data_IF_127314543312
#
_entry.id   IF_127314543312
#
_cell.length_a   1.000
_cell.length_b   1.000
_cell.length_c   1.000
_cell.angle_alpha   90.00
_cell.angle_beta   90.00
_cell.angle_gamma   90.00
#
_symmetry.space_group_name_H-M   'P 1'
#
loop_
_entity.id
_entity.type
_entity.pdbx_description
1 polymer ?
#
# COMPACT_ATOMS: atom_id res chain seq x y z
N UNK A 1 -30.07 -4.32 -2.93
CA UNK A 1 -30.65 -4.49 -4.31
C UNK A 1 -30.22 -3.55 -5.13
N UNK A 2 -29.90 -3.68 -6.45
CA UNK A 2 -29.49 -2.93 -7.29
C UNK A 2 -29.86 -1.30 -7.41
N UNK A 3 -29.04 -0.60 -7.94
CA UNK A 3 -29.34 1.28 -8.29
C UNK A 3 -30.19 0.97 -9.26
N UNK A 4 -29.82 0.22 -10.21
CA UNK A 4 -30.80 0.09 -11.51
C UNK A 4 -32.37 -0.65 -10.94
N UNK A 5 -31.98 -1.37 -10.59
CA UNK A 5 -33.66 -2.15 -10.13
C UNK A 5 -34.02 -1.50 -9.25
N UNK A 6 -32.96 -0.50 -8.18
CA UNK A 6 -34.22 0.51 -7.60
C UNK A 6 -34.93 1.41 -7.76
N UNK A 7 -34.23 1.96 -8.82
CA UNK A 7 -34.43 3.15 -10.07
C UNK A 7 -36.05 2.80 -10.67
N UNK A 8 -36.01 1.84 -11.24
CA UNK A 8 -37.18 0.91 -12.08
C UNK A 8 -38.05 0.34 -11.06
N UNK A 9 -37.80 -0.04 -9.93
CA UNK A 9 -39.06 -0.16 -8.85
C UNK A 9 -39.94 1.26 -8.62
N UNK A 10 -38.93 2.30 -8.41
CA UNK A 10 -39.61 3.50 -8.06
C UNK A 10 -40.45 4.11 -9.23
N UNK A 11 -39.91 3.77 -10.65
CA UNK A 11 -40.70 4.23 -11.64
C UNK A 11 -41.62 3.41 -11.62
N UNK A 12 -41.71 1.93 -11.77
CA UNK A 12 -43.12 1.40 -11.99
C UNK A 12 -43.90 1.69 -10.80
N UNK A 13 -43.58 2.06 -9.88
CA UNK A 13 -44.18 2.60 -8.70
C UNK A 13 -45.21 3.91 -9.15
N UNK A 14 -44.47 4.86 -9.24
CA UNK A 14 -45.36 6.14 -9.91
C UNK A 14 -45.70 6.41 -10.91
N UNK A 15 -45.70 5.09 -12.45
CA UNK A 15 -46.41 4.70 -13.19
C UNK A 15 -47.66 3.69 -13.35
N UNK A 16 -48.20 3.00 -12.23
CA UNK A 16 -49.03 2.00 -11.37
C UNK A 16 -50.17 3.14 -10.75
N UNK A 17 -49.36 4.02 -10.27
CA UNK A 17 -49.84 5.03 -9.03
C UNK A 17 -50.76 5.95 -10.51
N UNK A 18 -50.35 6.21 -11.28
CA UNK A 18 -50.83 7.24 -12.92
C UNK A 18 -51.73 6.57 -13.52
N UNK A 19 -51.76 5.36 -13.75
CA UNK A 19 -53.00 4.21 -14.42
C UNK A 19 -53.92 4.32 -13.21
N UNK A 20 -54.31 4.45 -12.13
CA UNK A 20 -55.47 4.53 -10.89
C UNK A 20 -56.87 5.25 -11.22
N UNK A 21 -57.66 5.02 -11.75
CA UNK A 21 -58.70 5.98 -12.20
C UNK A 21 -59.74 6.29 -10.45
N UNK A 22 -59.51 6.47 -9.66
CA UNK A 22 -60.12 6.35 -8.03
C UNK A 22 -60.15 8.03 -7.47
N UNK A 23 -60.94 8.16 -6.53
CA UNK A 23 -60.39 9.21 -5.89
C UNK A 23 -59.16 9.74 -4.84
N UNK A 24 -59.25 10.85 -5.08
CA UNK A 24 -57.56 11.63 -4.79
C UNK A 24 -57.26 10.81 -3.12
N UNK A 25 -58.19 10.24 -2.38
CA UNK A 25 -57.80 9.64 -1.11
C UNK A 25 -57.34 8.37 -1.22
N UNK A 26 -57.78 7.52 -2.50
CA UNK A 26 -57.45 6.61 -2.33
C UNK A 26 -56.05 6.18 -2.62
N UNK A 27 -55.45 7.21 -3.34
CA UNK A 27 -54.28 7.30 -4.57
C UNK A 27 -53.46 7.68 -3.30
N UNK A 28 -53.53 8.59 -2.13
CA UNK A 28 -52.35 8.65 -0.84
C UNK A 28 -52.18 7.79 -0.58
N UNK A 29 -52.92 6.87 -0.36
CA UNK A 29 -52.69 5.50 0.96
C UNK A 29 -52.18 4.61 -0.22
N UNK A 30 -52.33 4.14 -1.16
CA UNK A 30 -51.69 3.30 -2.09
C UNK A 30 -50.05 3.93 -2.49
N UNK A 31 -50.01 4.91 -3.17
CA UNK A 31 -48.48 5.86 -3.14
C UNK A 31 -47.96 5.51 -1.72
N UNK A 32 -48.37 5.94 -0.70
CA UNK A 32 -47.93 5.51 0.45
C UNK A 32 -47.20 4.46 0.54
N UNK A 33 -48.12 3.44 0.52
CA UNK A 33 -47.62 2.10 0.78
C UNK A 33 -46.56 1.71 0.02
N UNK A 34 -46.60 2.12 -1.11
CA UNK A 34 -45.09 1.72 -2.05
C UNK A 34 -44.10 2.40 -2.19
N UNK A 35 -44.18 3.80 -1.80
CA UNK A 35 -43.16 4.63 -1.69
C UNK A 35 -42.77 4.97 -0.12
N UNK A 36 -43.10 3.77 0.52
CA UNK A 36 -42.50 3.68 2.10
C UNK A 36 -41.26 2.90 2.25
N UNK A 37 -41.01 2.68 1.14
CA UNK A 37 -39.52 2.04 0.95
C UNK A 37 -38.71 2.36 -0.77
N UNK A 38 -39.03 3.53 -1.19
CA UNK A 38 -37.87 4.05 -2.04
C UNK A 38 -36.90 3.22 -1.73
N UNK A 39 -36.16 2.23 -2.40
CA UNK A 39 -34.69 1.47 -2.85
C UNK A 39 -34.06 2.21 -1.97
N UNK A 40 -33.04 2.12 -1.13
CA UNK A 40 -32.15 3.02 -0.32
C UNK A 40 -31.08 3.98 -1.06
N UNK A 41 -31.40 3.95 -2.48
CA UNK A 41 -30.61 4.97 -2.91
C UNK A 41 -30.79 6.47 -2.44
N UNK A 42 -29.90 7.41 -2.21
CA UNK A 42 -30.09 8.29 -1.98
C UNK A 42 -30.19 9.03 -3.29
N UNK A 43 -30.14 8.94 -4.32
CA UNK A 43 -30.70 9.72 -5.31
C UNK A 43 -31.96 9.98 -5.71
N UNK A 44 -32.43 8.58 -6.18
CA UNK A 44 -34.26 8.38 -6.09
C UNK A 44 -35.09 9.56 -4.74
N UNK A 45 -34.51 9.17 -3.18
CA UNK A 45 -34.91 10.08 -2.51
C UNK A 45 -34.66 11.56 -2.52
N UNK A 46 -33.83 12.09 -3.44
CA UNK A 46 -33.20 13.57 -3.66
C UNK A 46 -34.43 13.73 -4.54
N UNK A 47 -35.31 12.93 -5.94
CA UNK A 47 -35.94 13.41 -6.32
C UNK A 47 -37.26 13.50 -5.92
N UNK A 48 -37.88 12.37 -5.25
CA UNK A 48 -38.62 12.46 -4.09
C UNK A 48 -39.17 13.63 -3.77
N UNK A 49 -37.58 13.81 -2.63
CA UNK A 49 -37.98 15.24 -2.00
C UNK A 49 -37.77 16.28 -2.53
N UNK A 50 -37.05 16.85 -3.70
CA UNK A 50 -37.32 17.96 -4.77
C UNK A 50 -39.01 17.86 -4.85
N UNK A 51 -39.46 16.85 -5.42
CA UNK A 51 -41.11 17.09 -5.78
C UNK A 51 -41.70 17.07 -4.72
N UNK A 52 -41.35 16.90 -3.53
CA UNK A 52 -42.50 17.33 -2.25
C UNK A 52 -42.98 15.52 -1.76
N UNK A 53 -42.75 14.83 -2.62
CA UNK A 53 -43.23 13.17 -2.08
C UNK A 53 -42.82 12.57 -0.86
N UNK A 54 -42.54 13.19 0.07
CA UNK A 54 -42.12 12.90 1.45
C UNK A 54 -43.27 12.54 2.93
N UNK A 55 -43.26 11.80 2.82
CA UNK A 55 -43.40 10.83 4.32
C UNK A 55 -45.27 11.38 4.72
N UNK A 56 -45.59 10.61 4.01
CA UNK A 56 -47.39 10.72 4.48
C UNK A 56 -47.98 11.71 3.82
N UNK A 57 -47.61 13.12 3.45
CA UNK A 57 -48.42 14.25 3.34
C UNK A 57 -47.86 14.85 1.67
N UNK A 58 -48.67 14.30 0.90
CA UNK A 58 -48.72 14.49 -0.68
C UNK A 58 -49.30 16.16 -0.87
N UNK A 59 -48.51 17.54 -0.59
CA UNK A 59 -49.18 18.31 -1.40
C UNK A 59 -49.22 18.33 -2.65
N UNK A 60 -50.42 18.83 -3.57
CA UNK A 60 -51.17 18.31 -4.88
C UNK A 60 -49.67 18.22 -5.96
N UNK A 61 -50.26 17.66 -7.07
CA UNK A 61 -49.12 16.95 -7.79
C UNK A 61 -48.31 18.03 -8.26
N UNK A 62 -46.61 18.39 -8.31
CA UNK A 62 -46.34 18.77 -9.30
C UNK A 62 -45.63 18.42 -10.02
N UNK A 63 -46.49 18.75 -11.55
CA UNK A 63 -46.03 18.67 -12.75
C UNK A 63 -45.51 16.66 -12.92
N UNK A 64 -46.67 15.49 -12.84
CA UNK A 64 -46.22 14.26 -12.76
C UNK A 64 -45.34 13.89 -14.30
N UNK A 65 -45.30 14.56 -14.95
CA UNK A 65 -44.61 14.35 -16.19
C UNK A 65 -43.15 14.25 -15.59
N UNK A 66 -42.83 15.75 -15.44
CA UNK A 66 -41.54 15.78 -14.70
C UNK A 66 -40.62 15.44 -13.96
N UNK A 67 -41.51 14.34 -12.60
CA UNK A 67 -41.36 13.52 -12.05
C UNK A 67 -40.57 12.30 -12.80
N UNK A 68 -41.33 11.52 -13.67
CA UNK A 68 -41.40 10.74 -14.40
C UNK A 68 -40.23 10.97 -15.42
N UNK A 69 -39.64 12.01 -16.04
CA UNK A 69 -38.63 12.58 -16.49
C UNK A 69 -37.32 12.48 -15.76
N UNK A 70 -37.36 12.98 -14.87
CA UNK A 70 -36.33 13.12 -13.48
C UNK A 70 -36.03 11.75 -13.12
N UNK A 71 -37.03 10.77 -12.84
CA UNK A 71 -36.17 9.53 -12.66
C UNK A 71 -35.67 8.43 -13.74
N UNK A 72 -36.47 8.91 -15.05
CA UNK A 72 -36.08 8.15 -16.10
C UNK A 72 -34.78 8.99 -16.47
N UNK A 73 -33.99 10.02 -15.94
CA UNK A 73 -32.98 10.58 -16.57
C UNK A 73 -31.98 9.74 -15.47
N UNK A 74 -32.20 9.67 -14.76
CA UNK A 74 -31.74 9.01 -13.61
C UNK A 74 -31.51 7.76 -13.69
N UNK A 75 -32.03 6.81 -14.53
CA UNK A 75 -31.86 5.25 -15.10
C UNK A 75 -31.05 5.56 -16.28
N UNK A 76 -31.10 7.13 -17.35
CA UNK A 76 -30.55 6.78 -18.24
C UNK A 76 -28.93 7.69 -17.70
N UNK A 77 -29.04 7.96 -16.57
CA UNK A 77 -27.44 8.18 -16.21
C UNK A 77 -27.23 6.62 -15.61
N UNK A 78 -27.54 6.10 -14.99
CA UNK A 78 -27.02 4.89 -14.51
C UNK A 78 -26.59 3.91 -15.86
N UNK A 79 -27.67 4.02 -16.77
CA UNK A 79 -27.60 2.94 -18.22
C UNK A 79 -26.13 3.72 -18.80
N UNK A 80 -25.94 4.93 -19.01
CA UNK A 80 -24.84 5.90 -19.80
C UNK A 80 -23.51 5.83 -18.98
N UNK A 81 -23.45 5.26 -17.52
CA UNK A 81 -22.42 4.59 -17.29
C UNK A 81 -21.29 3.63 -17.68
N UNK A 82 -22.44 2.77 -18.68
CA UNK A 82 -21.91 1.38 -19.62
C UNK A 82 -20.97 1.30 -20.87
N UNK A 83 -21.34 2.60 -21.59
CA UNK A 83 -20.73 2.64 -22.44
C UNK A 83 -19.17 2.94 -22.44
N UNK A 84 -18.81 3.78 -21.65
CA UNK A 84 -17.47 4.08 -21.05
C UNK A 84 -16.80 2.63 -19.98
N UNK A 85 -17.32 1.99 -19.57
CA UNK A 85 -16.72 1.06 -18.70
C UNK A 85 -16.31 -0.26 -19.76
N UNK A 86 -16.90 -0.39 -21.17
CA UNK A 86 -16.50 -1.59 -21.47
C UNK A 86 -15.14 -0.77 -22.51
N UNK A 87 -15.32 0.40 -22.76
CA UNK A 87 -14.25 0.51 -23.51
C UNK A 87 -12.68 0.67 -22.82
N UNK A 88 -13.13 0.98 -21.62
CA UNK A 88 -11.65 1.28 -20.54
C UNK A 88 -11.38 -0.86 -20.13
N UNK A 89 -11.89 -1.75 -20.50
CA UNK A 89 -11.32 -2.57 -20.11
C UNK A 89 -11.22 -3.43 -21.67
N UNK A 90 -11.81 -2.73 -22.67
CA UNK A 90 -11.29 -3.39 -23.90
C UNK A 90 -10.14 -2.60 -24.36
N UNK A 91 -10.08 -1.51 -23.81
CA UNK A 91 -8.45 -0.82 -24.04
C UNK A 91 -7.41 -1.69 -23.43
N UNK A 92 -7.82 -1.74 -22.25
CA UNK A 92 -6.91 -2.71 -21.52
C UNK A 92 -6.20 -4.17 -21.62
N UNK A 93 -7.51 -4.87 -22.17
CA UNK A 93 -7.04 -6.17 -22.54
C UNK A 93 -6.48 -6.30 -24.19
N UNK A 94 -6.91 -5.35 -24.92
CA UNK A 94 -6.14 -4.57 -26.18
C UNK A 94 -4.26 -4.16 -26.13
N UNK A 95 -4.23 -3.64 -25.30
CA UNK A 95 -2.69 -2.80 -24.82
C UNK A 95 -2.20 -3.97 -24.08
N UNK A 96 -2.70 -4.91 -23.11
CA UNK A 96 -1.73 -5.77 -22.12
C UNK A 96 -2.17 -7.28 -22.69
N UNK A 97 -1.02 -7.72 -22.94
CA UNK A 97 -1.01 -8.94 -23.18
C UNK A 97 -0.12 -9.80 -21.90
N UNK A 98 -1.10 -10.78 -21.19
CA UNK A 98 -0.27 -11.69 -19.95
C UNK A 98 0.35 -12.84 -20.79
N UNK A 99 1.31 -13.18 -20.04
CA UNK A 99 2.11 -14.06 -20.76
C UNK A 99 1.50 -15.73 -20.78
N UNK A 100 2.20 -16.53 -21.78
CA UNK A 100 0.95 -18.12 -21.95
C UNK A 100 0.49 -18.70 -21.05
N UNK A 101 1.60 -18.08 -19.51
CA UNK A 101 0.94 -19.50 -18.96
C UNK A 101 0.23 -18.92 -17.01
N UNK A 102 -0.38 -17.44 -17.47
CA UNK A 102 -0.99 -16.91 -16.86
C UNK A 102 -0.35 -17.52 -15.29
N UNK A 103 0.82 -17.55 -14.92
CA UNK A 103 1.38 -17.59 -13.37
C UNK A 103 1.82 -16.55 -12.91
N UNK A 104 1.44 -16.46 -11.74
CA UNK A 104 2.30 -14.99 -11.12
C UNK A 104 3.70 -14.98 -10.60
N UNK A 105 4.19 -14.19 -10.93
CA UNK A 105 5.43 -13.59 -10.65
C UNK A 105 5.69 -13.51 -9.26
N UNK A 106 4.33 -12.74 -8.45
CA UNK A 106 4.48 -13.06 -7.01
C UNK A 106 2.77 -13.01 -6.32
N UNK A 107 2.47 -13.38 -5.21
CA UNK A 107 1.17 -13.55 -4.80
C UNK A 107 1.69 -12.78 -3.32
N UNK A 108 0.76 -11.82 -3.26
CA UNK A 108 0.60 -11.49 -1.83
C UNK A 108 -0.77 -11.22 -1.25
N UNK A 109 -0.67 -10.51 0.22
CA UNK A 109 -2.09 -10.30 1.10
C UNK A 109 -2.44 -9.15 0.27
N UNK A 110 -2.61 -8.36 -0.93
CA UNK A 110 -3.25 -7.51 -1.48
C UNK A 110 -3.50 -8.05 -2.80
N UNK A 111 -3.15 -9.31 -3.81
CA UNK A 111 -3.54 -9.50 -4.69
C UNK A 111 -2.44 -10.22 -5.41
N UNK A 112 -2.39 -10.14 -6.38
CA UNK A 112 -1.28 -11.38 -7.59
C UNK A 112 -0.96 -10.44 -8.55
N UNK A 113 0.41 -10.30 -8.88
CA UNK A 113 1.50 -9.86 -9.95
C UNK A 113 2.17 -10.38 -11.06
N UNK A 114 1.44 -10.67 -12.18
CA UNK A 114 1.39 -10.83 -13.60
C UNK A 114 2.87 -10.05 -14.42
N UNK A 115 3.51 -10.89 -14.96
CA UNK A 115 4.03 -10.53 -15.88
C UNK A 115 3.26 -10.25 -17.06
N UNK A 116 3.09 -9.27 -17.80
CA UNK A 116 2.64 -8.56 -19.27
C UNK A 116 3.33 -7.79 -20.29
N UNK A 117 3.51 -8.26 -21.72
CA UNK A 117 3.60 -7.15 -22.69
C UNK A 117 2.31 -6.23 -23.44
N UNK A 118 3.12 -4.90 -23.13
CA UNK A 118 2.56 -3.47 -23.28
C UNK A 118 2.66 -3.38 -25.07
N UNK A 119 1.43 -3.87 -26.01
CA UNK A 119 2.03 -3.93 -27.11
C UNK A 119 1.79 -2.27 -27.68
N UNK A 120 1.41 -0.94 -27.22
CA UNK A 120 2.12 -0.10 -27.43
C UNK A 120 3.43 0.34 -27.46
N UNK A 121 4.10 0.65 -26.31
CA UNK A 121 5.18 0.91 -26.10
C UNK A 121 5.98 -0.60 -26.31
N UNK A 122 5.87 -1.62 -26.83
CA UNK A 122 6.68 -2.77 -26.97
C UNK A 122 7.66 -3.07 -25.96
N UNK A 123 6.99 -3.12 -24.65
CA UNK A 123 7.86 -3.32 -23.45
C UNK A 123 7.56 -4.33 -22.49
N UNK A 124 8.12 -4.87 -21.70
CA UNK A 124 7.42 -5.49 -20.58
C UNK A 124 7.29 -4.78 -19.63
N UNK A 125 5.95 -5.55 -19.01
CA UNK A 125 5.49 -4.53 -17.73
C UNK A 125 4.85 -6.05 -16.80
N UNK A 126 4.89 -4.93 -15.00
CA UNK A 126 4.16 -6.07 -13.90
C UNK A 126 2.97 -5.41 -13.81
N UNK A 127 1.59 -6.45 -14.23
CA UNK A 127 0.94 -6.07 -13.58
C UNK A 127 0.22 -6.36 -12.46
N UNK A 128 -0.40 -5.63 -11.51
CA UNK A 128 -0.72 -6.36 -9.78
C UNK A 128 -2.05 -6.20 -10.67
N UNK A 129 -2.89 -7.39 -9.59
CA UNK A 129 -4.21 -7.84 -9.90
C UNK A 129 -4.62 -7.53 -8.37
N UNK A 130 -5.50 -6.25 -7.92
CA UNK A 130 -5.54 -5.66 -6.58
C UNK A 130 -6.94 -7.06 -6.20
N UNK A 131 -6.98 -7.54 -5.16
CA UNK A 131 -8.30 -7.79 -4.83
C UNK A 131 -8.81 -6.62 -3.50
N UNK A 132 -10.20 -6.75 -4.45
CA UNK A 132 -11.08 -5.73 -3.61
C UNK A 132 -12.04 -6.79 -2.90
N UNK A 133 -12.43 -5.76 -1.56
CA UNK A 133 -13.13 -6.29 -0.55
C UNK A 133 -14.56 -6.27 -1.14
N UNK A 134 -15.05 -5.69 -1.50
CA UNK A 134 -16.18 -4.77 -2.06
C UNK A 134 -16.69 -4.81 -3.15
N UNK A 135 -16.69 -5.91 -4.00
CA UNK A 135 -16.90 -5.47 -5.64
C UNK A 135 -18.39 -4.42 -5.86
N UNK A 136 -19.24 -4.40 -5.39
CA UNK A 136 -19.95 -2.89 -5.67
C UNK A 136 -19.43 -1.41 -5.33
N UNK A 137 -18.77 -1.08 -4.32
CA UNK A 137 -18.37 0.01 -4.10
C UNK A 137 -17.96 0.97 -4.54
N UNK A 138 -17.17 0.32 -5.51
CA UNK A 138 -16.24 0.96 -6.22
C UNK A 138 -14.26 0.98 -5.47
N UNK A 139 -13.61 1.74 -6.27
CA UNK A 139 -12.38 2.10 -5.18
C UNK A 139 -12.69 3.16 -3.87
N UNK A 140 -12.48 2.63 -2.81
CA UNK A 140 -11.96 3.69 -1.69
C UNK A 140 -11.48 5.15 -2.13
N UNK A 141 -12.25 6.18 -1.54
CA UNK A 141 -11.87 7.70 -1.95
C UNK A 141 -9.41 7.74 -1.26
N UNK A 142 -9.69 7.10 -0.45
CA UNK A 142 -8.50 6.68 -0.25
C UNK A 142 -7.44 5.95 -1.10
N UNK A 143 -7.65 5.35 -1.51
CA UNK A 143 -7.01 4.15 -2.73
C UNK A 143 -6.97 5.21 -3.58
N UNK A 144 -7.63 6.30 -4.10
CA UNK A 144 -7.87 6.62 -5.00
C UNK A 144 -6.49 7.72 -5.20
N UNK A 145 -6.85 8.43 -3.99
CA UNK A 145 -5.45 9.33 -3.50
C UNK A 145 -4.07 9.06 -3.78
N UNK A 146 -3.66 7.37 -3.06
CA UNK A 146 -2.67 6.96 -3.29
C UNK A 146 -1.90 6.19 -4.36
N UNK A 147 -3.06 5.75 -5.45
CA UNK A 147 -2.71 5.61 -6.37
C UNK A 147 -1.84 6.93 -7.35
N UNK A 148 -2.97 8.04 -6.90
CA UNK A 148 -2.66 8.74 -7.71
C UNK A 148 -0.91 9.78 -7.18
N UNK A 149 -0.74 9.41 -5.97
CA UNK A 149 0.33 10.43 -5.44
C UNK A 149 1.45 9.14 -6.01
N UNK A 150 1.14 7.54 -5.80
CA UNK A 150 1.92 6.92 -6.71
C UNK A 150 2.34 6.99 -8.39
N UNK A 151 1.32 7.57 -8.82
CA UNK A 151 1.64 8.10 -10.72
C UNK A 151 2.45 9.15 -10.41
N UNK A 152 2.41 9.98 -9.82
CA UNK A 152 3.09 11.18 -9.82
C UNK A 152 4.39 11.00 -9.04
N UNK A 153 4.77 10.16 -8.43
CA UNK A 153 6.10 9.59 -8.33
C UNK A 153 7.45 9.33 -9.30
N UNK A 154 8.29 9.98 -9.40
CA UNK A 154 9.19 9.83 -10.85
C UNK A 154 10.43 9.94 -10.09
N UNK A 155 11.19 8.69 -9.56
CA UNK A 155 12.53 8.58 -9.09
C UNK A 155 13.24 7.45 -9.33
N UNK A 156 14.39 7.67 -9.84
CA UNK A 156 15.20 6.26 -10.49
C UNK A 156 14.89 4.63 -9.43
N UNK A 157 15.13 5.36 -8.22
CA UNK A 157 15.20 3.98 -6.93
C UNK A 157 13.44 3.90 -6.52
N UNK A 158 12.65 4.01 -7.31
CA UNK A 158 10.97 4.17 -6.86
C UNK A 158 10.15 3.63 -8.22
N UNK A 159 9.44 2.21 -7.97
CA UNK A 159 9.10 1.66 -9.05
C UNK A 159 7.92 2.57 -10.11
N UNK A 160 8.26 2.60 -10.98
CA UNK A 160 7.27 3.50 -11.60
C UNK A 160 5.76 3.32 -11.82
N UNK A 161 4.71 3.79 -11.96
CA UNK A 161 3.58 3.33 -12.20
C UNK A 161 3.21 4.16 -13.49
N UNK A 162 2.87 3.03 -14.11
CA UNK A 162 2.85 3.78 -16.12
C UNK A 162 1.46 3.72 -16.04
N UNK A 163 0.67 2.94 -15.77
CA UNK A 163 -0.29 2.75 -15.85
C UNK A 163 -2.10 2.38 -14.66
N UNK A 164 -3.24 2.74 -15.07
CA UNK A 164 -3.84 2.35 -13.52
C UNK A 164 -5.06 1.99 -14.51
N UNK A 165 -5.71 0.77 -14.35
CA UNK A 165 -7.21 0.34 -15.29
C UNK A 165 -8.03 0.03 -13.91
N UNK A 166 -9.53 0.82 -13.78
CA UNK A 166 -10.58 0.24 -12.65
C UNK A 166 -11.35 0.10 -12.76
N UNK A 167 -11.88 -0.77 -13.18
CA UNK A 167 -13.40 -0.92 -13.67
C UNK A 167 -13.77 -2.18 -12.34
N UNK A 168 -15.19 -2.45 -12.30
CA UNK A 168 -16.43 -2.71 -11.48
C UNK A 168 -15.49 -3.81 -10.58
N UNK A 169 -15.07 -4.21 -9.58
CA UNK A 169 -14.57 -5.56 -9.22
C UNK A 169 -13.09 -6.00 -9.28
N UNK A 170 -12.47 -4.66 -10.11
CA UNK A 170 -11.11 -5.15 -11.08
C UNK A 170 -10.36 -3.91 -10.91
N UNK A 171 -9.34 -3.73 -10.24
CA UNK A 171 -7.91 -2.78 -10.33
C UNK A 171 -6.74 -3.22 -10.99
N UNK A 172 -6.44 -3.03 -11.87
CA UNK A 172 -4.64 -3.13 -12.18
C UNK A 172 -4.10 -2.41 -11.95
N UNK A 173 -2.62 -2.31 -11.29
CA UNK A 173 -1.88 -1.02 -11.59
C UNK A 173 -0.52 -1.64 -12.36
N UNK A 174 -0.23 -1.41 -13.24
CA UNK A 174 1.04 -1.36 -14.18
C UNK A 174 2.08 -0.79 -13.76
N UNK A 175 3.22 -1.13 -13.73
CA UNK A 175 4.44 -0.73 -13.41
C UNK A 175 5.29 -1.33 -14.46
N UNK A 176 6.53 -0.24 -14.25
CA UNK A 176 7.50 -0.82 -15.08
C UNK A 176 8.40 -2.24 -14.42
N UNK A 177 8.22 -3.03 -15.38
CA UNK A 177 9.09 -4.90 -15.15
C UNK A 177 10.29 -4.63 -14.64
N UNK A 178 10.72 -5.40 -13.35
CA UNK A 178 12.48 -5.19 -12.73
C UNK A 178 12.38 -6.96 -12.66
N UNK A 179 13.54 -7.55 -12.91
CA UNK A 179 13.86 -8.77 -13.21
C UNK A 179 13.49 -9.73 -12.51
N UNK A 180 14.34 -9.12 -10.67
CA UNK A 180 14.18 -9.72 -10.11
C UNK A 180 14.06 -8.89 -8.71
N UNK A 181 13.62 -9.39 -7.28
CA UNK A 181 13.44 -8.97 -5.79
C UNK A 181 15.40 -9.43 -5.35
N UNK A 182 15.85 -8.15 -4.25
CA UNK A 182 16.46 -8.43 -3.86
C UNK A 182 17.11 -9.63 -2.93
N UNK A 183 15.71 -10.45 -2.53
CA UNK A 183 15.86 -12.02 -2.02
C UNK A 183 16.50 -12.49 -2.92
N UNK A 184 15.70 -12.56 -4.33
CA UNK A 184 16.12 -13.70 -5.28
C UNK A 184 17.77 -13.26 -5.78
N UNK A 185 18.00 -11.89 -5.95
CA UNK A 185 18.88 -11.73 -6.38
C UNK A 185 20.40 -12.28 -5.75
N UNK A 186 19.95 -11.98 -3.94
CA UNK A 186 21.33 -12.60 -3.26
C UNK A 186 21.28 -14.16 -3.19
N UNK A 187 20.71 -14.76 -3.28
CA UNK A 187 20.10 -16.21 -3.50
C UNK A 187 20.96 -16.34 -4.56
N UNK A 188 20.58 -15.94 -5.73
CA UNK A 188 20.99 -16.36 -7.35
C UNK A 188 22.37 -16.22 -7.11
N UNK A 189 23.55 -15.55 -6.63
CA UNK A 189 24.71 -14.85 -6.41
C UNK A 189 25.34 -15.52 -5.75
N UNK A 190 24.64 -16.70 -4.43
CA UNK A 190 25.08 -17.98 -4.16
C UNK A 190 26.69 -17.62 -3.44
N UNK A 191 26.51 -15.80 -2.98
CA UNK A 191 28.11 -15.66 -2.54
C UNK A 191 27.25 -14.29 -2.06
N UNK A 192 28.39 -13.69 -0.57
CA UNK A 192 28.22 -12.39 -0.12
C UNK A 192 28.09 -11.45 -1.42
N UNK A 193 27.58 -10.11 -1.26
CA UNK A 193 27.61 -9.12 -2.11
C UNK A 193 28.97 -8.40 -1.52
N UNK A 194 29.32 -7.59 -2.40
CA UNK A 194 30.50 -7.09 -2.31
C UNK A 194 30.74 -5.68 -1.50
N UNK A 195 31.08 -5.19 -0.75
CA UNK A 195 31.35 -3.73 0.17
C UNK A 195 31.13 -2.83 -1.10
N UNK A 196 31.40 -2.49 -1.86
CA UNK A 196 30.88 -1.62 -3.05
C UNK A 196 29.47 -1.88 -3.19
N UNK A 197 29.25 -3.33 -3.87
CA UNK A 197 27.53 -3.42 -3.99
C UNK A 197 26.47 -2.73 -2.92
N UNK A 198 27.09 -3.15 -1.65
CA UNK A 198 26.23 -3.18 -0.46
C UNK A 198 26.07 -1.88 -0.46
N UNK A 199 27.64 -1.14 -0.43
CA UNK A 199 27.28 0.59 -0.16
C UNK A 199 26.11 1.50 -1.47
N UNK A 200 26.98 0.61 -2.44
CA UNK A 200 25.71 1.23 -3.26
C UNK A 200 24.15 1.26 -3.49
N UNK A 201 24.08 -0.36 -3.58
CA UNK A 201 22.47 -0.53 -2.90
C UNK A 201 22.08 -0.24 -1.91
N UNK A 202 22.35 0.14 -0.39
CA UNK A 202 22.13 0.70 0.34
C UNK A 202 21.83 2.89 0.47
N UNK A 203 22.69 3.04 -0.83
CA UNK A 203 22.51 4.37 -1.08
C UNK A 203 21.17 4.64 -1.59
N UNK A 204 21.28 3.45 -3.04
CA UNK A 204 19.67 3.78 -3.44
C UNK A 204 18.71 3.80 -2.83
N UNK A 205 18.48 3.15 -2.10
CA UNK A 205 17.66 2.60 -1.38
C UNK A 205 17.57 3.65 -0.56
N UNK A 206 18.31 4.09 0.01
CA UNK A 206 18.13 5.95 1.04
C UNK A 206 17.93 6.98 0.52
N UNK A 207 18.00 6.89 -0.86
CA UNK A 207 17.79 7.90 -2.10
C UNK A 207 16.30 7.83 -2.42
N UNK A 208 15.43 6.36 -2.51
CA UNK A 208 14.55 6.63 -3.06
C UNK A 208 13.28 6.84 -1.40
N UNK A 209 13.71 6.03 -0.40
CA UNK A 209 12.78 6.41 1.12
C UNK A 209 12.79 7.72 1.43
N UNK A 210 14.13 8.68 0.80
CA UNK A 210 13.96 10.13 1.21
C UNK A 210 13.27 10.64 0.10
N UNK A 211 12.79 10.54 -1.06
CA UNK A 211 12.10 11.10 -2.00
C UNK A 211 10.53 10.73 -1.42
N UNK A 212 10.26 9.36 -1.17
CA UNK A 212 8.90 9.00 -0.57
C UNK A 212 8.45 9.72 0.25
N UNK A 213 9.61 9.96 1.47
CA UNK A 213 9.71 10.77 2.90
C UNK A 213 8.92 12.38 2.55
N UNK A 214 9.66 13.17 1.84
CA UNK A 214 9.61 14.43 1.32
C UNK A 214 8.03 14.07 0.73
N UNK A 215 7.57 13.76 -0.12
CA UNK A 215 5.94 13.44 -0.97
C UNK A 215 5.28 12.91 0.29
N UNK A 216 5.44 12.97 1.54
CA UNK A 216 4.58 12.34 2.83
C UNK A 216 4.47 10.93 2.22
N UNK A 217 5.06 9.98 1.71
CA UNK A 217 4.72 8.52 1.86
C UNK A 217 5.75 8.09 2.74
N UNK A 218 4.82 7.04 3.51
CA UNK A 218 5.57 6.04 4.82
C UNK A 218 5.53 4.38 3.92
N UNK A 219 6.67 3.52 3.77
CA UNK A 219 6.42 1.90 3.13
C UNK A 219 5.24 1.08 3.89
N UNK A 220 6.01 1.29 5.33
CA UNK A 220 5.59 0.37 6.27
C UNK A 220 5.84 -1.24 6.00
N UNK A 221 6.26 -1.73 5.21
CA UNK A 221 6.56 -3.25 4.81
C UNK A 221 7.81 -3.05 3.26
N UNK A 222 8.63 -2.51 4.04
CA UNK A 222 10.22 -2.64 3.38
C UNK A 222 10.84 -4.18 3.88
N UNK A 223 10.74 -4.70 2.74
CA UNK A 223 11.81 -5.76 3.22
C UNK A 223 12.25 -6.19 1.92
N UNK A 224 13.25 -6.92 1.49
CA UNK A 224 14.52 -7.42 0.30
C UNK A 224 13.18 -7.71 -1.06
N UNK A 225 12.02 -8.64 -0.72
CA UNK A 225 11.02 -9.08 -1.74
C UNK A 225 10.12 -8.27 -2.26
N UNK A 226 10.27 -7.04 -1.35
CA UNK A 226 9.66 -5.14 -2.17
C UNK A 226 11.09 -4.55 -2.51
N UNK A 227 11.90 -5.04 -2.26
CA UNK A 227 13.21 -4.10 -3.43
C UNK A 227 13.58 -5.31 -4.35
N UNK A 228 13.30 -4.00 -5.59
CA UNK A 228 13.58 -4.90 -6.91
C UNK A 228 14.93 -4.19 -7.14
N UNK A 229 15.84 -5.57 -8.11
CA UNK A 229 17.12 -5.23 -7.99
C UNK A 229 17.30 -5.42 -9.66
N UNK A 230 17.77 -4.27 -10.59
CA UNK A 230 17.82 -5.14 -12.07
C UNK A 230 19.14 -5.51 -12.23
N UNK A 231 19.84 -5.79 -13.48
CA UNK A 231 21.16 -6.93 -13.82
C UNK A 231 22.20 -5.82 -13.48
N UNK A 232 21.69 -4.89 -13.06
CA UNK A 232 23.03 -3.58 -13.41
C UNK A 232 23.68 -3.12 -11.95
N UNK A 233 22.77 -3.39 -10.92
CA UNK A 233 23.18 -3.18 -9.32
C UNK A 233 22.21 -2.24 -9.23
N UNK A 234 21.41 -1.71 -10.04
CA UNK A 234 20.11 -0.58 -9.71
C UNK A 234 18.92 -1.48 -9.30
N UNK A 235 18.46 -0.13 -7.93
CA UNK A 235 17.54 -0.68 -6.75
C UNK A 235 16.38 0.08 -6.92
N UNK A 236 15.87 -0.35 -7.06
CA UNK A 236 13.54 0.23 -7.22
C UNK A 236 13.36 -0.29 -5.99
N UNK A 237 12.32 0.48 -5.42
CA UNK A 237 11.41 0.05 -4.24
C UNK A 237 10.18 0.25 -4.69
N UNK A 238 9.91 -1.34 -4.51
CA UNK A 238 7.90 -1.62 -4.85
C UNK A 238 7.03 -1.91 -3.94
N UNK A 239 6.25 -2.27 -4.22
CA UNK A 239 4.73 -2.72 -3.70
C UNK A 239 4.48 -1.80 -2.67
N UNK A 240 4.33 -0.26 -2.65
CA UNK A 240 3.98 0.49 -1.66
C UNK A 240 2.14 0.30 -1.27
N UNK A 241 1.76 -1.04 -1.61
CA UNK A 241 0.15 -1.66 -1.13
C UNK A 241 0.08 -1.25 0.09
N UNK A 242 1.00 -0.68 0.76
CA UNK A 242 0.61 -0.36 2.67
C UNK A 242 1.10 0.49 2.66
N UNK A 243 1.60 1.85 1.96
CA UNK A 243 1.84 2.92 1.91
C UNK A 243 0.52 3.87 1.77
N UNK A 244 0.57 4.68 3.14
CA UNK A 244 -0.19 5.58 3.81
C UNK A 244 0.41 7.12 3.59
N UNK A 245 -0.27 8.10 3.24
CA UNK A 245 -0.06 9.43 3.77
C UNK A 245 -0.83 9.86 4.62
N UNK A 246 0.12 10.19 5.61
CA UNK A 246 0.15 10.58 6.67
C UNK A 246 -1.11 10.88 7.64
N UNK A 247 -2.42 10.73 7.00
CA UNK A 247 -3.59 11.39 8.06
C UNK A 247 -4.96 10.32 8.11
N UNK A 248 -4.47 8.76 7.81
CA UNK A 248 -5.48 7.65 7.38
C UNK A 248 -4.81 6.52 9.12
N UNK A 249 -6.28 6.70 9.97
CA UNK A 249 -6.30 5.34 10.73
C UNK A 249 -6.50 3.93 9.82
N UNK A 250 -5.58 3.00 10.45
CA UNK A 250 -5.14 1.82 10.20
C UNK A 250 -6.54 0.55 10.75
N UNK A 251 -6.76 0.17 9.79
CA UNK A 251 -7.62 -1.55 9.60
C UNK A 251 -6.81 -2.21 10.68
N UNK A 252 -7.40 -2.44 12.01
CA UNK A 252 -6.96 -3.52 12.78
C UNK A 252 -5.97 -4.95 12.06
N UNK A 253 -5.01 -5.27 12.66
CA UNK A 253 -4.34 -5.82 12.01
C UNK A 253 -4.46 -6.89 12.02
N UNK A 254 -5.22 -7.86 10.90
CA UNK A 254 -5.42 -9.44 10.97
C UNK A 254 -4.66 -10.35 11.11
N UNK A 255 -4.52 -11.41 11.55
CA UNK A 255 -3.84 -12.63 12.41
C UNK A 255 -2.91 -13.31 11.03
N UNK A 256 -3.22 -12.82 10.00
CA UNK A 256 -2.15 -14.23 9.22
C UNK A 256 -0.58 -13.53 9.42
N UNK A 257 0.09 -15.11 9.21
CA UNK A 257 1.72 -15.04 9.75
C UNK A 257 2.22 -13.82 8.58
N UNK A 258 2.59 -12.78 8.94
CA UNK A 258 3.48 -12.12 8.34
C UNK A 258 4.76 -12.18 8.63
N UNK A 259 6.08 -11.88 7.63
CA UNK A 259 7.15 -11.73 8.14
C UNK A 259 7.36 -10.60 8.98
N UNK A 260 7.85 -10.65 10.34
CA UNK A 260 7.96 -9.80 11.25
C UNK A 260 9.61 -8.97 11.28
N UNK A 261 10.27 -9.84 10.81
CA UNK A 261 12.22 -9.95 10.32
C UNK A 261 12.45 -8.31 10.13
N UNK A 262 11.46 -7.37 9.55
CA UNK A 262 11.83 -6.05 9.18
C UNK A 262 11.07 -5.09 10.34
N UNK A 263 10.30 -5.40 11.18
CA UNK A 263 9.47 -4.61 12.11
C UNK A 263 10.38 -3.59 12.87
N UNK A 264 9.70 -2.50 13.10
CA UNK A 264 10.77 -1.56 13.99
C UNK A 264 10.22 -2.14 15.39
N UNK A 265 11.32 -1.55 16.53
CA UNK A 265 10.83 -2.32 18.00
C UNK A 265 9.05 -1.25 18.44
N UNK A 266 9.01 0.51 17.71
CA UNK A 266 7.83 0.22 18.42
C UNK A 266 6.74 -0.03 17.68
N UNK A 267 6.50 -0.54 16.61
CA UNK A 267 5.63 -1.21 15.99
C UNK A 267 5.34 -2.73 16.78
N UNK A 268 6.19 -3.46 17.05
CA UNK A 268 6.29 -4.65 17.87
C UNK A 268 5.65 -4.41 19.51
N UNK A 269 6.09 -3.19 19.58
CA UNK A 269 5.53 -3.09 21.14
C UNK A 269 4.07 -2.08 21.16
N UNK A 270 3.27 -2.40 20.36
CA UNK A 270 2.11 -2.08 19.58
C UNK A 270 1.87 -0.37 19.62
N UNK A 271 2.99 0.51 19.41
CA UNK A 271 2.73 1.93 19.21
C UNK A 271 1.87 2.01 17.87
N UNK A 272 0.39 2.91 18.13
CA UNK A 272 -0.34 3.51 16.94
C UNK A 272 0.25 4.72 16.24
N UNK A 273 1.21 4.93 16.77
CA UNK A 273 1.99 6.44 15.76
C UNK A 273 2.91 6.08 15.43
N UNK A 274 2.77 6.12 13.94
CA UNK A 274 3.64 5.67 13.03
C UNK A 274 4.89 7.16 12.39
N UNK A 275 6.05 6.37 12.82
CA UNK A 275 6.84 8.00 12.39
C UNK A 275 7.64 7.25 11.07
N UNK A 276 8.26 8.15 10.47
CA UNK A 276 9.47 7.72 9.07
C UNK A 276 10.55 6.73 9.42
N UNK A 277 10.50 7.29 10.55
CA UNK A 277 12.02 5.84 11.51
C UNK A 277 11.44 4.46 10.69
N UNK A 278 10.38 4.34 11.05
CA UNK A 278 10.06 2.46 10.43
C UNK A 278 10.46 1.93 9.20
N UNK A 279 10.99 2.79 8.29
CA UNK A 279 10.84 2.47 7.19
C UNK A 279 12.40 2.27 7.20
N UNK A 280 13.17 3.37 8.10
CA UNK A 280 14.61 3.76 8.14
C UNK A 280 14.97 2.68 8.87
N UNK A 281 14.30 2.19 10.05
CA UNK A 281 14.71 1.03 10.88
C UNK A 281 14.62 -0.66 10.05
N UNK A 282 13.76 -0.48 8.43
CA UNK A 282 12.88 -1.92 7.70
C UNK A 282 14.70 -1.93 7.12
N UNK A 283 14.76 -0.63 6.16
CA UNK A 283 16.41 -0.09 5.85
C UNK A 283 17.68 -0.54 6.07
N UNK A 284 17.64 -0.34 7.91
CA UNK A 284 18.63 -0.84 8.46
C UNK A 284 18.75 -2.46 8.61
N UNK A 285 17.62 -3.24 8.72
CA UNK A 285 17.55 -4.32 8.38
C UNK A 285 18.07 -5.46 7.21
N UNK A 286 17.78 -4.69 6.46
CA UNK A 286 17.91 -5.09 4.64
C UNK A 286 19.70 -4.97 4.82
N UNK A 287 20.30 -3.65 5.02
CA UNK A 287 21.45 -3.24 4.58
C UNK A 287 22.45 -4.38 5.45
N UNK A 288 22.06 -4.55 6.69
CA UNK A 288 22.94 -5.89 7.34
C UNK A 288 22.47 -7.29 6.97
N UNK A 289 21.37 -7.58 6.67
CA UNK A 289 21.15 -9.02 5.84
C UNK A 289 22.01 -8.32 4.32
N UNK A 290 21.95 -7.14 3.37
CA UNK A 290 23.04 -7.73 2.25
C UNK A 290 24.10 -7.67 2.97
N UNK A 291 25.12 -7.09 3.99
CA UNK A 291 26.18 -7.40 4.37
C UNK A 291 26.14 -8.92 5.07
N UNK A 292 25.67 -9.66 5.82
CA UNK A 292 25.78 -10.72 6.15
C UNK A 292 24.98 -12.04 5.30
N UNK A 293 24.64 -11.79 4.78
CA UNK A 293 23.88 -12.71 3.65
C UNK A 293 22.52 -13.29 4.30
N UNK A 294 22.17 -13.28 5.75
CA UNK A 294 21.07 -13.40 6.23
C UNK A 294 20.62 -12.59 7.27
N UNK A 295 19.13 -12.79 7.40
CA UNK A 295 18.45 -11.85 7.73
C UNK A 295 18.93 -11.14 9.38
N UNK A 296 19.03 -10.26 9.85
CA UNK A 296 19.31 -9.56 11.31
C UNK A 296 18.38 -10.46 12.21
N UNK A 297 17.03 -10.53 12.10
CA UNK A 297 16.50 -10.77 13.16
C UNK A 297 15.40 -11.84 12.51
N UNK A 298 15.71 -12.99 12.76
CA UNK A 298 14.80 -14.04 11.88
C UNK A 298 13.60 -14.90 12.80
N UNK A 299 12.98 -13.66 13.50
CA UNK A 299 12.20 -14.05 14.47
C UNK A 299 10.95 -15.27 13.93
N UNK A 300 10.22 -16.26 14.96
CA UNK A 300 9.14 -17.52 13.77
C UNK A 300 7.67 -16.51 14.60
N UNK A 301 7.74 -15.62 15.46
CA UNK A 301 7.17 -14.85 16.01
C UNK A 301 6.95 -13.08 16.73
N UNK A 302 6.44 -12.20 16.90
CA UNK A 302 6.77 -11.10 17.07
C UNK A 302 7.12 -10.48 18.11
N UNK A 303 7.06 -11.78 19.21
CA UNK A 303 7.71 -11.87 20.62
C UNK A 303 9.25 -12.41 20.75
N UNK A 304 9.31 -13.70 19.65
CA UNK A 304 10.92 -14.06 19.43
C UNK A 304 11.43 -12.85 18.49
N UNK A 305 11.07 -11.93 17.09
CA UNK A 305 11.25 -10.76 16.67
C UNK A 305 12.13 -9.81 17.85
N UNK A 306 11.29 -9.51 18.72
CA UNK A 306 11.48 -8.77 19.40
C UNK A 306 12.66 -9.56 20.73
N UNK A 307 12.83 -10.28 20.90
CA UNK A 307 13.89 -11.27 21.64
C UNK A 307 15.38 -11.73 20.98
N UNK A 308 15.52 -11.59 19.30
CA UNK A 308 16.58 -11.51 18.22
C UNK A 308 16.99 -9.85 18.66
N UNK A 309 16.05 -8.70 18.48
CA UNK A 309 16.55 -7.45 18.71
C UNK A 309 17.27 -7.65 19.91
N UNK A 310 16.23 -7.86 21.26
CA UNK A 310 17.25 -7.69 22.36
C UNK A 310 18.67 -8.67 22.69
N UNK A 311 18.86 -9.89 22.18
CA UNK A 311 20.14 -10.45 22.08
C UNK A 311 21.18 -9.71 20.99
N UNK A 312 20.88 -9.09 20.26
CA UNK A 312 21.44 -8.26 19.26
C UNK A 312 22.08 -6.73 20.22
N UNK A 313 21.16 -6.39 20.64
CA UNK A 313 20.92 -4.78 20.84
C UNK A 313 21.26 -4.69 22.81
N UNK A 314 20.65 -5.32 23.65
CA UNK A 314 20.81 -5.51 24.22
C UNK A 314 18.96 -4.66 24.71
N UNK A 315 18.59 -5.37 25.88
CA UNK A 315 17.65 -5.15 26.55
C UNK A 315 17.08 -3.30 26.70
N UNK A 316 16.01 -2.73 25.98
CA UNK A 316 16.10 -0.86 26.01
C UNK A 316 15.98 -0.90 27.52
N UNK A 317 16.09 0.15 27.85
CA UNK A 317 16.01 1.19 28.86
C UNK A 317 15.49 2.28 28.92
N UNK A 318 14.95 3.23 29.65
CA UNK A 318 14.16 4.18 29.66
C UNK A 318 15.55 5.62 29.31
N UNK A 319 16.58 4.94 29.61
CA UNK A 319 17.79 6.01 29.28
C UNK A 319 17.85 5.96 27.91
N UNK A 320 17.80 4.74 26.71
CA UNK A 320 18.10 5.12 25.15
C UNK A 320 16.79 5.27 24.72
N UNK A 321 15.37 4.92 25.68
CA UNK A 321 14.04 5.36 24.82
C UNK A 321 13.10 5.92 26.09
N UNK A 322 13.10 7.13 26.31
CA UNK A 322 12.30 7.44 26.80
C UNK A 322 10.95 7.48 27.00
N UNK A 323 10.32 6.84 27.83
CA UNK A 323 8.76 6.40 27.67
C UNK A 323 8.42 4.70 27.16
N UNK A 324 9.36 4.33 27.08
CA UNK A 324 9.42 2.74 26.77
C UNK A 324 8.45 1.83 27.71
N UNK A 325 8.50 2.57 29.06
CA UNK A 325 7.35 1.77 29.91
C UNK A 325 5.79 1.86 29.90
N UNK A 326 5.61 3.09 28.56
CA UNK A 326 4.45 3.21 28.55
C UNK A 326 3.77 2.83 27.34
N UNK A 327 4.64 1.86 26.53
CA UNK A 327 4.35 1.17 25.39
C UNK A 327 3.42 0.04 25.89
N UNK A 328 2.16 -0.15 25.39
CA UNK A 328 1.25 -0.98 25.13
C UNK A 328 1.54 -2.55 25.43
N UNK A 329 2.97 -3.32 24.77
CA UNK A 329 3.07 -4.49 24.74
C UNK A 329 4.70 -4.45 25.75
N UNK A 330 5.14 -3.45 26.13
CA UNK A 330 6.46 -4.30 26.31
C UNK A 330 6.36 -4.14 27.92
N UNK A 331 7.17 -5.41 28.21
CA UNK A 331 6.97 -5.52 29.22
C UNK A 331 8.54 -5.53 30.63
N UNK A 332 8.06 -4.80 31.76
CA UNK A 332 9.64 -4.60 32.35
C UNK A 332 10.08 -5.76 32.55
N UNK A 333 9.01 -6.74 32.74
CA UNK A 333 9.86 -8.68 33.29
C UNK A 333 10.49 -9.36 32.14
N UNK A 334 10.71 -8.75 30.83
CA UNK A 334 11.22 -9.29 29.92
C UNK A 334 12.99 -9.44 30.06
N UNK A 335 13.57 -10.68 29.23
CA UNK A 335 14.59 -10.70 30.02
C UNK A 335 15.85 -9.67 29.69
N UNK A 336 16.98 -9.68 30.31
CA UNK A 336 17.75 -8.68 30.00
C UNK A 336 19.01 -8.96 29.26
N UNK A 337 19.40 -8.62 27.99
CA UNK A 337 20.69 -8.86 26.77
C UNK A 337 21.39 -7.97 27.22
N UNK A 338 22.88 -8.16 27.64
CA UNK A 338 23.55 -7.04 26.98
C UNK A 338 24.07 -6.90 25.40
N UNK A 339 24.28 -5.72 25.10
CA UNK A 339 24.66 -5.38 23.34
C UNK A 339 25.48 -5.80 23.17
N UNK A 340 25.66 -6.66 21.75
CA UNK A 340 26.87 -7.53 21.03
C UNK A 340 27.42 -6.40 20.45
N UNK A 341 28.80 -6.10 19.98
CA UNK A 341 28.98 -5.33 18.73
C UNK A 341 29.23 -6.15 17.77
N UNK A 342 29.34 -5.26 16.48
CA UNK A 342 29.01 -5.92 15.34
C UNK A 342 30.59 -6.94 14.74
N UNK A 343 31.36 -6.60 15.62
CA UNK A 343 32.49 -7.71 15.42
C UNK A 343 31.86 -9.14 15.56
N UNK A 344 31.36 -9.27 16.45
CA UNK A 344 30.87 -10.73 16.79
C UNK A 344 29.50 -11.39 15.72
N UNK A 345 29.45 -9.88 14.93
CA UNK A 345 27.94 -10.51 13.92
C UNK A 345 29.09 -11.47 12.67
N UNK A 346 28.66 -12.19 12.30
CA UNK A 346 29.25 -12.84 11.00
C UNK A 346 29.33 -11.69 9.92
N UNK A 347 30.45 -11.80 9.08
CA UNK A 347 30.93 -10.82 7.69
C UNK A 347 30.24 -9.08 8.28
N UNK A 348 29.77 -8.89 9.44
CA UNK A 348 28.83 -7.12 9.14
C UNK A 348 30.37 -6.69 9.53
N UNK A 349 31.43 -6.68 10.56
CA UNK A 349 32.46 -5.57 10.35
C UNK A 349 33.32 -5.72 8.99
N UNK A 350 33.32 -6.91 8.58
CA UNK A 350 34.67 -7.12 7.68
C UNK A 350 34.05 -6.50 5.76
N UNK A 351 32.75 -6.78 6.19
CA UNK A 351 31.92 -5.56 4.91
C UNK A 351 31.06 -4.42 4.70
N UNK A 352 31.04 -4.09 5.87
CA UNK A 352 30.58 -2.61 6.31
C UNK A 352 31.65 -1.59 6.77
N UNK A 353 32.75 -1.90 7.37
CA UNK A 353 33.99 -1.52 8.15
C UNK A 353 33.31 -0.43 9.15
N UNK A 354 34.16 -0.22 9.63
CA UNK A 354 33.65 1.34 10.99
C UNK A 354 32.58 2.09 10.24
N UNK A 355 32.38 2.34 9.28
CA UNK A 355 31.52 3.70 8.61
C UNK A 355 30.17 3.30 8.44
N UNK A 356 29.91 2.10 8.41
CA UNK A 356 29.10 1.31 7.66
C UNK A 356 27.90 0.40 8.70
N UNK A 357 29.07 0.37 10.16
CA UNK A 357 28.20 -0.62 11.31
C UNK A 357 28.13 1.13 11.86
N UNK A 358 28.31 2.00 11.78
CA UNK A 358 27.95 3.00 12.48
C UNK A 358 26.58 3.80 11.90
N UNK A 359 27.05 3.46 10.50
CA UNK A 359 25.80 3.96 10.07
C UNK A 359 24.27 2.79 10.76
N UNK A 360 24.86 1.95 10.14
CA UNK A 360 23.44 0.54 11.43
C UNK A 360 23.19 1.10 12.59
N UNK A 361 23.94 1.40 13.45
CA UNK A 361 23.84 2.24 14.79
C UNK A 361 22.78 2.80 15.02
N UNK A 362 23.27 3.98 14.09
CA UNK A 362 22.18 5.11 13.73
C UNK A 362 20.75 4.77 13.16
N UNK A 363 20.83 3.68 12.07
CA UNK A 363 19.62 3.38 11.64
C UNK A 363 18.69 2.69 12.67
N UNK A 364 19.70 2.06 13.34
CA UNK A 364 18.64 1.09 14.17
C UNK A 364 18.45 1.00 15.69
N UNK A 365 18.56 2.62 16.01
CA UNK A 365 18.07 3.14 17.40
C UNK A 365 16.66 2.81 17.93
N UNK A 366 16.57 2.59 18.56
CA UNK A 366 15.26 2.05 19.45
C UNK A 366 14.55 3.33 19.38
N UNK A 367 14.77 4.46 20.12
CA UNK A 367 13.50 5.40 20.05
C UNK A 367 14.00 6.21 18.53
N UNK A 368 12.42 5.87 18.22
CA UNK A 368 12.71 6.69 16.76
C UNK A 368 12.55 7.85 16.32
N UNK A 369 12.56 8.63 17.72
CA UNK A 369 13.04 9.80 17.33
C UNK A 369 14.81 10.44 17.38
N UNK A 370 15.50 9.06 17.89
CA UNK A 370 16.41 9.41 17.60
C UNK A 370 17.69 8.70 16.40
N UNK A 371 16.59 7.51 15.67
CA UNK A 371 17.20 7.24 14.35
C UNK A 371 17.24 8.27 13.12
N UNK A 372 18.33 8.17 12.71
CA UNK A 372 18.34 8.56 11.61
C UNK A 372 17.67 8.98 10.16
N UNK A 373 17.20 10.21 9.85
CA UNK A 373 16.49 10.18 9.02
C UNK A 373 16.93 9.71 7.35
N UNK A 374 16.52 9.26 6.86
CA UNK A 374 16.94 8.98 5.30
C UNK A 374 17.81 9.97 4.44
N UNK A 375 17.20 11.33 5.11
CA UNK A 375 18.07 12.43 4.35
C UNK A 375 19.48 12.46 4.86
N UNK A 376 19.68 12.84 6.45
CA UNK A 376 20.74 12.69 7.09
C UNK A 376 21.59 11.68 7.01
N UNK A 377 21.07 9.93 6.67
CA UNK A 377 22.25 8.88 6.06
C UNK A 377 22.65 9.52 4.90
N UNK A 378 22.03 10.00 3.67
CA UNK A 378 22.70 10.01 2.47
C UNK A 378 23.93 10.97 3.02
N UNK A 379 24.21 11.48 4.10
CA UNK A 379 25.37 12.26 4.10
C UNK A 379 26.41 11.72 5.09
N UNK A 380 26.16 10.55 5.54
CA UNK A 380 26.96 10.00 6.29
C UNK A 380 28.03 9.23 5.38
N UNK A 381 29.20 9.70 6.27
CA UNK A 381 30.29 9.07 5.94
C UNK A 381 30.79 7.64 5.30
N UNK A 382 29.88 6.65 5.84
CA UNK A 382 29.51 5.79 4.51
C UNK A 382 29.49 5.27 3.14
N UNK A 383 28.85 6.96 3.07
CA UNK A 383 28.57 6.95 1.04
C UNK A 383 29.46 7.89 0.48
N UNK A 384 30.29 8.72 1.53
CA UNK A 384 31.57 9.75 1.21
C UNK A 384 32.68 9.01 0.26
N UNK A 385 32.77 7.93 0.34
CA UNK A 385 33.99 6.85 0.31
C UNK A 385 33.72 6.15 -1.30
N UNK A 386 34.16 7.17 -1.99
CA UNK A 386 33.90 6.49 -3.43
C UNK A 386 35.01 5.80 -4.28
N UNK A 387 35.46 4.62 -4.45
CA UNK A 387 35.95 3.72 -5.50
C UNK A 387 37.54 3.55 -5.54
N UNK A 388 38.22 4.77 -4.62
CA UNK A 388 39.57 4.43 -5.34
C UNK A 388 40.27 4.42 -4.29
N UNK A 389 40.01 3.88 -2.82
CA UNK A 389 41.08 3.75 -1.64
C UNK A 389 40.56 2.70 -1.03
N UNK A 390 40.45 1.46 -1.57
CA UNK A 390 40.33 0.50 -1.13
C UNK A 390 41.50 -0.29 -2.20
N UNK A 391 42.11 -0.31 -3.34
CA UNK A 391 42.86 -0.51 -3.46
C UNK A 391 44.90 -0.02 -3.35
N UNK A 392 45.09 0.14 -2.71
CA UNK A 392 46.35 0.74 -2.31
C UNK A 392 46.91 0.32 -0.53
N UNK A 393 45.85 -0.98 -0.06
CA UNK A 393 45.97 -1.67 1.35
C UNK A 393 46.52 -3.26 0.67
N UNK A 394 46.43 -3.94 -0.05
CA UNK A 394 46.70 -5.04 -0.19
C UNK A 394 48.04 -5.45 -1.02
N UNK A 395 49.35 -5.01 -0.81
CA UNK A 395 50.60 -5.47 -0.99
C UNK A 395 51.08 -5.76 -0.08
#
# INVERSE_FOLDING_TARGET
MDRAESIESAICAVQQAISHSGLSSEWTSILCAKLRRPSDCSDVRRVLEKNGWVRGQFRSPPVRELLLRELRELTLESQSSMPLRLDEDRRFDRQYTFEEKEKPVGEGTYGAVFRAYDNVSRRTVAIKRVKMEHEDEGMPSTAIREVAVLKAADHPNVVKLLDVSCSPGRLHLVFEFVNANLKQYMKKLGRPLSPASVRSLQKQLMQGIDYCHAKRIIHRDLKPQNILVDGEDQLKIADFGMARAFNLPLPKYTHEVVTTWYRSPEILFGCQEYSLGVDVWSAGCIHGEMATGAALFHGDSEIDTIFQIFKKFGTPTEGEWPGLSELPDFKPTFPQWRRRPWSEIRNAASQLGAAGTRLLDCMLRYDPSQRISAKLSLQHEYFAVTGDSDAVMAD
#
